data_IF_947553915985
#
_entry.id   IF_947553915985
#
_cell.length_a   1.000
_cell.length_b   1.000
_cell.length_c   1.000
_cell.angle_alpha   90.00
_cell.angle_beta   90.00
_cell.angle_gamma   90.00
#
_symmetry.space_group_name_H-M   'P 1'
#
loop_
_entity.id
_entity.type
_entity.pdbx_description
1 polymer ?
#
# COMPACT_ATOMS: atom_id res chain seq x y z
N UNK A 1 -29.70 19.34 -9.43
CA UNK A 1 -28.60 18.51 -9.80
C UNK A 1 -26.99 19.12 -10.00
N UNK A 2 -26.94 18.95 -8.81
CA UNK A 2 -25.24 18.92 -9.04
C UNK A 2 -24.43 17.87 -9.48
N UNK A 3 -23.40 17.78 -10.56
CA UNK A 3 -22.73 16.67 -10.62
C UNK A 3 -21.28 16.67 -9.56
N UNK A 4 -21.65 16.14 -8.62
CA UNK A 4 -20.35 16.27 -7.99
C UNK A 4 -19.64 15.13 -8.16
N UNK A 5 -18.59 15.92 -8.78
CA UNK A 5 -17.22 15.45 -9.65
C UNK A 5 -16.17 15.25 -8.58
N UNK A 6 -16.10 14.18 -7.48
CA UNK A 6 -15.09 14.22 -6.42
C UNK A 6 -14.02 14.41 -7.52
N UNK A 7 -13.48 14.73 -6.87
CA UNK A 7 -11.65 14.60 -8.03
C UNK A 7 -10.14 14.03 -6.93
N UNK A 8 -11.09 13.34 -6.57
CA UNK A 8 -10.32 12.50 -5.62
C UNK A 8 -10.13 11.07 -6.35
N UNK A 9 -8.99 11.32 -7.59
CA UNK A 9 -8.74 10.17 -8.61
C UNK A 9 -7.93 9.25 -7.19
N UNK A 10 -8.40 8.17 -7.34
CA UNK A 10 -7.14 6.67 -6.36
C UNK A 10 -6.07 7.05 -7.21
N UNK A 11 -6.05 6.85 -8.44
CA UNK A 11 -5.01 6.88 -9.45
C UNK A 11 -3.71 7.21 -9.54
N UNK A 12 -4.11 9.32 -8.64
CA UNK A 12 -3.12 10.27 -8.57
C UNK A 12 -2.54 9.62 -7.38
N UNK A 13 -3.03 8.95 -6.05
CA UNK A 13 -2.58 8.92 -4.76
C UNK A 13 -1.29 7.98 -5.08
N UNK A 14 -0.21 7.69 -6.21
CA UNK A 14 0.43 6.56 -6.15
C UNK A 14 1.54 6.70 -4.99
N UNK A 15 2.54 6.01 -4.02
CA UNK A 15 2.89 5.99 -3.63
C UNK A 15 4.21 6.83 -3.92
N UNK A 16 4.76 7.64 -3.46
CA UNK A 16 6.21 8.17 -4.05
C UNK A 16 7.09 7.14 -3.77
N UNK A 17 7.85 6.33 -5.20
CA UNK A 17 8.65 5.59 -5.14
C UNK A 17 9.79 6.56 -5.39
N UNK A 18 11.33 6.30 -4.76
CA UNK A 18 12.53 6.44 -5.03
C UNK A 18 13.20 5.81 -5.95
N UNK A 19 13.55 5.94 -7.67
CA UNK A 19 14.27 5.79 -8.40
C UNK A 19 13.22 4.07 -8.58
N UNK A 20 11.95 4.35 -8.74
CA UNK A 20 10.78 3.24 -8.74
C UNK A 20 10.96 1.94 -7.80
N UNK A 21 11.82 2.54 -6.43
CA UNK A 21 11.98 1.31 -5.16
C UNK A 21 10.84 2.13 -4.16
N UNK A 22 9.74 1.58 -3.02
CA UNK A 22 9.62 1.98 -1.82
C UNK A 22 10.37 2.59 -1.20
N UNK A 23 10.19 3.73 -0.48
CA UNK A 23 11.06 4.51 0.32
C UNK A 23 11.85 3.15 1.61
N UNK A 24 10.55 2.32 2.27
CA UNK A 24 11.24 1.74 2.89
C UNK A 24 12.27 0.50 2.88
N UNK A 25 11.69 0.00 1.53
CA UNK A 25 13.12 -0.40 1.10
C UNK A 25 14.57 -0.14 0.68
N UNK A 26 13.89 1.28 -0.44
CA UNK A 26 15.42 1.85 -0.69
C UNK A 26 16.06 2.49 1.02
N UNK A 27 15.64 2.56 1.77
CA UNK A 27 16.46 2.71 3.07
C UNK A 27 16.70 2.12 3.68
N UNK A 28 16.57 0.96 3.46
CA UNK A 28 17.06 -0.61 4.15
C UNK A 28 18.06 -0.88 3.29
N UNK A 29 18.16 -0.65 1.99
CA UNK A 29 19.38 -0.75 1.38
C UNK A 29 20.37 0.26 1.58
N UNK A 30 19.89 1.23 2.19
CA UNK A 30 21.14 2.17 2.08
C UNK A 30 21.79 2.51 3.54
N UNK A 31 21.24 1.49 4.13
CA UNK A 31 21.38 1.10 5.50
C UNK A 31 22.37 -0.12 5.78
N UNK A 32 21.74 -1.22 4.89
CA UNK A 32 22.91 -2.90 4.64
C UNK A 32 23.58 -2.06 4.00
N UNK A 33 24.14 -1.38 2.78
CA UNK A 33 25.06 -0.24 2.42
C UNK A 33 26.32 0.13 3.10
N UNK A 34 25.84 1.01 4.13
CA UNK A 34 26.58 1.51 5.54
C UNK A 34 27.06 0.57 6.43
N UNK A 35 26.33 -0.80 6.96
CA UNK A 35 26.10 -1.52 7.50
C UNK A 35 27.66 -2.29 6.67
N UNK A 36 27.82 -2.92 5.05
CA UNK A 36 28.61 -3.08 4.63
C UNK A 36 29.93 -2.52 5.10
N UNK A 37 29.74 -1.24 5.06
CA UNK A 37 31.14 -0.74 4.92
C UNK A 37 31.66 -0.38 6.40
N UNK A 38 30.93 -0.51 7.35
CA UNK A 38 31.44 -0.52 9.10
C UNK A 38 31.69 -1.69 9.10
N UNK A 39 31.24 -2.82 8.63
CA UNK A 39 31.92 -4.30 8.92
C UNK A 39 32.94 -4.46 7.83
N UNK A 40 33.21 -3.83 7.18
CA UNK A 40 34.56 -4.16 5.84
C UNK A 40 33.92 -5.26 5.12
N UNK A 41 32.78 -5.60 4.84
CA UNK A 41 32.09 -6.68 4.05
C UNK A 41 32.13 -6.32 2.74
N UNK A 42 33.14 -5.98 1.89
CA UNK A 42 33.14 -4.99 0.76
C UNK A 42 32.27 -6.33 -0.30
N UNK A 43 32.20 -7.71 0.08
CA UNK A 43 31.65 -8.82 -0.80
C UNK A 43 30.42 -8.16 -0.95
N UNK A 44 29.57 -7.33 -0.05
CA UNK A 44 28.68 -7.74 0.20
C UNK A 44 27.85 -6.28 -0.87
N UNK A 45 28.68 -5.74 -1.40
CA UNK A 45 28.52 -4.55 -2.19
C UNK A 45 28.40 -4.79 -3.35
N UNK A 46 28.78 -6.48 -3.62
CA UNK A 46 28.30 -6.85 -5.11
C UNK A 46 26.76 -7.30 -4.97
N UNK A 47 25.94 -7.50 -4.34
CA UNK A 47 24.64 -8.13 -3.89
C UNK A 47 23.35 -6.73 -3.67
N UNK A 48 24.45 -5.40 -3.59
CA UNK A 48 23.19 -4.68 -2.83
C UNK A 48 23.00 -4.22 -5.15
N UNK A 49 23.24 -4.02 -5.60
CA UNK A 49 22.52 -3.75 -7.33
C UNK A 49 21.54 -5.31 -7.35
N UNK A 50 21.72 -6.04 -6.57
CA UNK A 50 20.77 -7.64 -7.11
C UNK A 50 19.50 -7.42 -6.41
N UNK A 51 19.71 -6.82 -5.09
CA UNK A 51 18.65 -6.21 -4.19
C UNK A 51 17.95 -4.87 -4.51
N UNK A 52 18.46 -4.37 -5.06
CA UNK A 52 17.91 -3.13 -5.84
C UNK A 52 16.91 -3.52 -6.98
N UNK A 53 17.46 -4.47 -7.65
CA UNK A 53 16.69 -4.34 -8.81
C UNK A 53 15.45 -6.06 -8.66
N UNK A 54 15.87 -6.34 -7.33
CA UNK A 54 14.35 -7.34 -7.15
C UNK A 54 13.75 -6.45 -6.14
N UNK A 55 14.20 -5.29 -5.26
CA UNK A 55 13.21 -4.82 -4.72
C UNK A 55 12.00 -3.49 -5.54
N UNK A 56 13.01 -3.39 -7.34
CA UNK A 56 12.62 -2.31 -8.25
C UNK A 56 11.49 -3.46 -8.96
N UNK A 57 11.51 -4.95 -8.53
CA UNK A 57 10.52 -5.45 -9.29
C UNK A 57 9.44 -5.94 -8.72
N UNK A 58 9.97 -6.15 -7.14
CA UNK A 58 8.17 -6.16 -6.81
C UNK A 58 7.52 -4.83 -6.36
N UNK A 59 8.45 -3.55 -5.99
CA UNK A 59 7.65 -2.10 -6.11
C UNK A 59 6.87 -1.87 -7.54
N UNK A 60 7.26 -2.65 -8.44
CA UNK A 60 6.20 -2.77 -9.37
C UNK A 60 4.76 -3.65 -9.57
N UNK A 61 4.73 -4.21 -8.41
CA UNK A 61 2.97 -4.32 -8.02
C UNK A 61 2.41 -3.44 -7.65
N UNK A 62 1.20 -3.42 -7.90
CA UNK A 62 0.33 -2.47 -7.32
C UNK A 62 -0.19 -2.49 -5.83
N UNK A 63 0.65 -2.00 -5.07
CA UNK A 63 -0.01 -1.52 -3.59
C UNK A 63 -1.52 -1.96 -2.98
N UNK A 64 -1.61 -0.59 -4.44
CA UNK A 64 -3.38 -0.51 -3.99
C UNK A 64 -4.08 -1.79 -4.48
N UNK A 65 -3.48 -2.79 -5.41
CA UNK A 65 -4.43 -4.11 -5.75
C UNK A 65 -3.96 -5.37 -4.89
N UNK A 66 -3.09 -4.72 -4.24
CA UNK A 66 -2.32 -6.27 -3.19
C UNK A 66 -3.42 -5.63 -1.76
N UNK A 67 -3.22 -4.55 -1.26
CA UNK A 67 -4.20 -3.81 -0.30
C UNK A 67 -5.23 -3.98 -0.34
N UNK A 68 -6.33 -4.12 -1.38
CA UNK A 68 -7.54 -4.45 -1.82
C UNK A 68 -7.81 -6.09 -1.74
N UNK A 69 -6.79 -6.65 -2.04
CA UNK A 69 -7.08 -7.85 -2.48
C UNK A 69 -6.96 -8.83 -0.88
N UNK A 70 -6.10 -8.06 -0.28
CA UNK A 70 -5.83 -8.62 1.46
C UNK A 70 -7.08 -8.51 2.10
N UNK A 71 -7.44 -7.05 1.82
CA UNK A 71 -8.68 -6.52 2.74
C UNK A 71 -9.91 -7.30 2.43
N UNK A 72 -10.51 -7.62 0.77
CA UNK A 72 -11.40 -8.67 0.54
C UNK A 72 -11.21 -10.82 0.93
N UNK A 73 -9.50 -10.72 0.79
CA UNK A 73 -9.37 -12.07 1.84
C UNK A 73 -9.84 -12.05 3.26
N UNK A 74 -9.18 -10.90 3.54
CA UNK A 74 -9.95 -10.63 5.27
C UNK A 74 -11.17 -10.75 5.76
N UNK A 75 -12.04 -10.00 4.54
CA UNK A 75 -13.44 -10.03 4.61
C UNK A 75 -14.13 -11.23 5.12
N UNK A 76 -14.54 -12.36 6.21
CA UNK A 76 -14.89 -13.05 6.48
C UNK A 76 -16.66 -13.42 6.01
N UNK A 77 -17.18 -11.74 5.50
CA UNK A 77 -18.50 -12.04 5.11
C UNK A 77 -18.98 -11.21 3.71
N UNK A 78 -17.71 -11.39 2.95
CA UNK A 78 -17.75 -10.99 1.41
C UNK A 78 -19.26 -11.39 0.65
N UNK A 79 -19.75 -12.38 1.07
CA UNK A 79 -21.11 -13.01 0.66
C UNK A 79 -22.36 -13.09 1.72
N UNK A 80 -22.20 -12.40 3.01
CA UNK A 80 -23.40 -11.45 3.89
C UNK A 80 -23.74 -10.61 3.11
N UNK A 81 -25.12 -10.50 2.75
CA UNK A 81 -25.80 -9.06 2.72
C UNK A 81 -26.59 -8.96 3.77
N UNK A 82 -26.27 -8.97 4.73
CA UNK A 82 -26.62 -8.68 5.95
C UNK A 82 -26.08 -7.73 6.98
N UNK A 83 -27.08 -5.93 6.82
CA UNK A 83 -26.27 -4.89 7.02
C UNK A 83 -25.38 -4.95 8.74
N UNK A 84 -24.76 -5.10 8.74
CA UNK A 84 -24.46 -4.56 10.16
C UNK A 84 -23.85 -3.40 10.72
N UNK A 85 -24.40 -3.23 12.20
CA UNK A 85 -24.31 -2.25 13.02
C UNK A 85 -22.66 -1.53 12.78
N UNK A 86 -21.67 -2.52 12.77
CA UNK A 86 -20.50 -2.18 12.55
C UNK A 86 -19.67 -1.28 11.44
N UNK A 87 -20.43 -2.16 10.57
CA UNK A 87 -20.40 -0.92 9.20
C UNK A 87 -21.03 0.44 8.64
N UNK A 88 -22.30 0.79 9.33
CA UNK A 88 -23.27 1.69 9.95
C UNK A 88 -22.32 2.96 10.11
N UNK A 89 -21.26 2.57 11.13
CA UNK A 89 -20.38 3.69 11.43
C UNK A 89 -19.93 4.26 10.76
N UNK A 90 -18.95 3.65 9.95
CA UNK A 90 -17.93 3.67 8.55
C UNK A 90 -18.41 4.09 7.27
N UNK A 91 -19.86 4.21 7.43
CA UNK A 91 -20.15 4.52 6.12
C UNK A 91 -20.36 6.06 6.48
N UNK A 92 -20.39 6.52 4.64
CA UNK A 92 -20.43 8.10 4.56
C UNK A 92 -21.84 9.34 4.73
N UNK A 93 -22.24 10.08 6.01
CA UNK A 93 -22.94 10.89 6.14
C UNK A 93 -24.23 10.67 4.86
N UNK A 94 -25.24 10.29 5.00
CA UNK A 94 -26.09 10.05 4.10
C UNK A 94 -26.27 9.35 3.39
N UNK A 95 -25.05 7.65 3.93
CA UNK A 95 -25.54 6.53 3.36
C UNK A 95 -25.91 5.79 4.17
N UNK A 96 -26.84 5.87 4.79
CA UNK A 96 -27.58 5.17 5.87
C UNK A 96 -26.82 5.40 6.95
N UNK A 97 -25.86 5.89 7.64
CA UNK A 97 -25.18 6.05 8.85
C UNK A 97 -26.15 6.46 9.55
N UNK A 98 -27.29 7.52 9.00
CA UNK A 98 -28.21 8.48 9.94
C UNK A 98 -29.62 8.12 9.68
N UNK A 99 -29.90 6.68 9.63
CA UNK A 99 -31.34 6.15 9.24
C UNK A 99 -31.56 5.54 10.80
N UNK A 100 -32.97 5.51 11.43
CA UNK A 100 -33.10 5.09 12.23
C UNK A 100 -33.21 3.62 12.58
N UNK A 101 -32.77 2.98 13.61
CA UNK A 101 -33.15 1.63 13.84
C UNK A 101 -34.25 1.13 14.37
#
# INVERSE_FOLDING_TARGET
MASRSSPFHAALHRPRLILGVEKGFFAGLVIAGTMFLGLHLYSGFFFLPLFFLIGRWLSKRDDQFVALLLRYLQEGHVFDSTPRTTDRQERARGWGRDLPT
#
